data_IF_826111303040
#
_entry.id   IF_826111303040
#
_cell.length_a   1.000
_cell.length_b   1.000
_cell.length_c   1.000
_cell.angle_alpha   90.00
_cell.angle_beta   90.00
_cell.angle_gamma   90.00
#
_symmetry.space_group_name_H-M   'P 1'
#
loop_
_entity.id
_entity.type
_entity.pdbx_description
1 polymer ?
#
# COMPACT_ATOMS: atom_id res chain seq x y z
N UNK A 1 -3.27 -6.05 -48.57
CA UNK A 1 -4.36 -6.36 -47.73
C UNK A 1 -4.49 -7.11 -46.84
N UNK A 2 -3.76 -8.07 -46.05
CA UNK A 2 -3.57 -9.07 -44.80
C UNK A 2 -2.79 -8.16 -44.03
N UNK A 3 -1.40 -7.60 -44.71
CA UNK A 3 -0.60 -7.01 -43.87
C UNK A 3 -0.93 -5.78 -42.90
N UNK A 4 -2.21 -4.86 -43.89
CA UNK A 4 -2.69 -3.62 -43.47
C UNK A 4 -3.87 -4.23 -42.06
N UNK A 5 -4.45 -5.31 -42.27
CA UNK A 5 -5.72 -5.69 -41.69
C UNK A 5 -5.00 -6.37 -40.67
N UNK A 6 -3.31 -7.05 -40.51
CA UNK A 6 -2.71 -7.43 -39.10
C UNK A 6 -2.37 -5.89 -38.31
N UNK A 7 -1.74 -5.12 -38.74
CA UNK A 7 -1.20 -3.59 -38.19
C UNK A 7 -2.60 -3.17 -37.84
N UNK A 8 -4.03 -2.99 -38.60
CA UNK A 8 -5.28 -2.60 -37.49
C UNK A 8 -5.51 -3.38 -36.41
N UNK A 9 -5.45 -4.79 -36.57
CA UNK A 9 -5.76 -5.46 -34.94
C UNK A 9 -4.78 -5.14 -33.92
N UNK A 10 -3.41 -4.89 -34.39
CA UNK A 10 -2.57 -4.59 -33.47
C UNK A 10 -2.79 -3.60 -32.97
N UNK A 11 -3.11 -2.38 -33.46
CA UNK A 11 -3.21 -1.18 -33.18
C UNK A 11 -4.68 -1.23 -31.73
N UNK A 12 -5.90 -1.95 -32.25
CA UNK A 12 -6.86 -2.01 -31.41
C UNK A 12 -6.85 -2.84 -30.25
N UNK A 13 -5.60 -3.78 -29.68
CA UNK A 13 -5.23 -4.16 -29.17
C UNK A 13 -4.61 -3.22 -27.78
N UNK A 14 -4.57 -1.94 -28.15
CA UNK A 14 -4.06 -1.25 -26.89
C UNK A 14 -5.54 -1.12 -25.69
N UNK A 15 -4.64 -1.98 -24.43
CA UNK A 15 -5.44 -1.91 -23.28
C UNK A 15 -4.93 -1.19 -22.02
N UNK A 16 -5.37 -0.30 -21.77
CA UNK A 16 -5.24 0.42 -20.23
C UNK A 16 -4.81 -0.33 -19.18
N UNK A 17 -4.31 -0.23 -18.46
CA UNK A 17 -3.97 -1.20 -17.09
C UNK A 17 -3.99 -0.08 -16.30
N UNK A 18 -4.35 -0.05 -14.77
CA UNK A 18 -4.63 0.55 -13.88
C UNK A 18 -4.18 -0.45 -12.89
N UNK A 19 -3.34 0.53 -11.83
CA UNK A 19 -2.40 -0.46 -10.46
C UNK A 19 -2.28 0.58 -9.59
N UNK A 20 -2.83 -0.18 -8.43
CA UNK A 20 -2.20 0.78 -7.32
C UNK A 20 -1.46 0.78 -6.78
N UNK A 21 -0.87 1.77 -6.30
CA UNK A 21 0.50 1.60 -5.40
C UNK A 21 0.66 1.48 -4.24
N UNK A 22 1.32 0.81 -3.58
CA UNK A 22 2.02 0.67 -2.20
C UNK A 22 3.27 1.19 -2.31
N UNK A 23 3.91 2.85 -2.05
CA UNK A 23 5.39 3.05 -2.15
C UNK A 23 6.11 2.60 -1.35
N UNK A 24 5.84 1.80 -0.16
CA UNK A 24 6.23 1.04 0.79
C UNK A 24 5.71 1.29 2.25
N UNK A 25 6.13 0.50 3.21
CA UNK A 25 6.08 0.70 4.74
C UNK A 25 7.43 0.10 5.75
N UNK A 26 6.71 0.02 7.02
CA UNK A 26 7.81 -0.04 7.91
C UNK A 26 7.11 -1.28 9.00
N UNK A 27 7.56 -2.30 9.04
CA UNK A 27 7.65 -3.10 9.77
C UNK A 27 8.59 -2.87 11.24
N UNK A 28 7.73 -2.57 12.64
CA UNK A 28 8.61 -2.47 13.91
C UNK A 28 8.49 -3.52 14.67
N UNK A 29 9.16 -3.66 15.86
CA UNK A 29 8.93 -4.51 16.98
C UNK A 29 9.65 -4.09 18.12
N UNK A 30 9.28 -3.94 19.15
CA UNK A 30 9.90 -3.60 20.66
C UNK A 30 9.70 -4.38 21.58
N UNK A 31 10.69 -4.70 22.53
CA UNK A 31 10.57 -5.67 23.39
C UNK A 31 9.79 -4.66 25.03
N UNK A 32 8.53 -5.31 25.06
CA UNK A 32 7.54 -4.71 26.26
C UNK A 32 7.87 -5.76 27.72
N UNK A 33 8.56 -7.02 27.38
CA UNK A 33 8.37 -7.92 28.38
C UNK A 33 9.07 -9.29 28.10
N UNK A 34 9.30 -9.93 28.95
CA UNK A 34 9.58 -11.58 28.76
C UNK A 34 8.48 -11.62 27.80
N UNK A 35 9.42 -12.24 26.90
CA UNK A 35 8.29 -13.20 25.88
C UNK A 35 7.29 -12.33 25.02
N UNK A 36 7.05 -10.52 25.69
CA UNK A 36 6.22 -10.12 24.66
C UNK A 36 7.03 -8.62 23.68
N UNK A 37 6.67 -8.99 22.65
CA UNK A 37 6.73 -7.79 21.80
C UNK A 37 5.41 -7.07 21.43
N UNK A 38 5.73 -5.56 21.01
CA UNK A 38 4.57 -4.96 20.65
C UNK A 38 5.31 -4.69 19.15
N UNK A 39 4.21 -5.91 17.66
CA UNK A 39 4.78 -4.89 16.43
C UNK A 39 3.93 -4.25 15.70
N UNK A 40 4.15 -3.37 15.19
CA UNK A 40 3.80 -2.46 14.28
C UNK A 40 3.91 -2.00 12.95
N UNK A 41 3.18 -2.07 12.58
CA UNK A 41 3.22 -1.99 10.68
C UNK A 41 2.69 -0.41 10.16
N UNK A 42 3.41 0.30 10.12
CA UNK A 42 3.21 1.65 9.17
C UNK A 42 3.42 1.12 7.78
N UNK A 43 1.86 1.33 6.71
CA UNK A 43 1.47 0.88 5.30
C UNK A 43 1.57 2.52 4.86
N UNK A 44 2.39 2.97 4.14
CA UNK A 44 2.33 4.19 2.88
C UNK A 44 1.64 3.55 1.41
N UNK A 45 0.60 4.58 1.41
CA UNK A 45 -0.30 4.23 0.14
C UNK A 45 -0.55 5.36 -0.74
N UNK A 46 -0.45 5.12 -1.77
CA UNK A 46 -0.67 6.40 -2.81
C UNK A 46 -2.20 6.93 -3.21
N UNK A 47 -2.74 8.01 -2.17
CA UNK A 47 -4.09 8.35 -2.10
C UNK A 47 -4.93 8.18 -3.74
N UNK A 48 -4.16 8.44 -4.68
CA UNK A 48 -4.95 8.67 -6.04
C UNK A 48 -5.29 7.42 -6.58
N UNK A 49 -4.93 6.26 -5.75
CA UNK A 49 -5.32 4.84 -6.34
C UNK A 49 -5.59 4.18 -4.77
N UNK A 50 -6.09 4.70 -3.97
CA UNK A 50 -5.38 3.79 -2.65
C UNK A 50 -6.98 2.80 -2.31
N UNK A 51 -6.69 1.83 -1.96
CA UNK A 51 -7.09 0.33 -2.00
C UNK A 51 -7.82 -0.09 -0.94
N UNK A 52 -6.42 0.35 0.14
CA UNK A 52 -6.40 0.03 1.23
C UNK A 52 -7.82 0.65 2.45
N UNK A 53 -8.68 -0.14 2.91
CA UNK A 53 -9.70 -0.04 3.85
C UNK A 53 -9.40 0.23 5.21
N UNK A 54 -10.26 0.94 6.25
CA UNK A 54 -10.05 0.79 7.80
C UNK A 54 -10.47 -0.68 8.15
N UNK A 55 -9.91 -1.29 8.32
CA UNK A 55 -9.88 -2.74 8.68
C UNK A 55 -8.16 -3.18 8.88
N UNK A 56 -8.44 -4.27 9.91
CA UNK A 56 -7.14 -4.73 10.56
C UNK A 56 -6.28 -5.53 9.60
N UNK A 57 -4.75 -4.70 9.56
CA UNK A 57 -3.60 -5.91 8.26
C UNK A 57 -3.31 -7.04 9.37
N UNK A 58 -3.19 -7.95 8.47
CA UNK A 58 -2.62 -9.18 8.68
C UNK A 58 -1.23 -9.71 8.32
N UNK A 59 -0.52 -9.65 9.21
CA UNK A 59 1.04 -10.34 8.87
C UNK A 59 0.99 -11.75 8.89
N UNK A 60 2.05 -12.62 8.16
CA UNK A 60 2.54 -14.12 7.91
C UNK A 60 3.76 -13.75 8.70
N UNK A 61 3.80 -15.07 9.71
CA UNK A 61 5.20 -15.00 10.59
C UNK A 61 5.61 -16.64 10.40
N UNK A 62 6.85 -16.34 9.85
CA UNK A 62 7.25 -17.35 9.12
C UNK A 62 8.94 -17.77 9.86
N UNK A 63 9.48 -18.90 10.26
CA UNK A 63 10.22 -18.97 11.20
C UNK A 63 11.44 -20.69 10.51
N UNK A 64 12.49 -20.61 10.66
CA UNK A 64 13.70 -21.40 10.13
C UNK A 64 13.90 -22.52 11.49
N UNK A 65 13.58 -21.79 12.39
CA UNK A 65 13.77 -23.15 13.28
C UNK A 65 12.94 -24.09 14.43
N UNK A 66 12.10 -24.58 13.03
CA UNK A 66 10.92 -25.48 13.91
C UNK A 66 9.50 -24.54 14.86
N UNK A 67 9.58 -23.22 14.98
CA UNK A 67 8.66 -23.15 15.86
C UNK A 67 6.85 -22.91 14.89
N UNK A 68 5.67 -23.67 15.32
CA UNK A 68 4.74 -23.92 15.21
C UNK A 68 3.48 -22.91 15.52
N UNK A 69 3.76 -22.26 16.59
CA UNK A 69 2.72 -21.91 17.19
C UNK A 69 2.31 -20.62 17.04
N UNK A 70 2.93 -19.57 16.27
CA UNK A 70 2.61 -18.37 15.66
C UNK A 70 2.45 -17.94 14.28
N UNK A 71 1.39 -18.14 13.41
CA UNK A 71 2.39 -18.33 11.96
C UNK A 71 1.35 -16.74 11.34
N UNK A 72 0.54 -16.73 12.03
CA UNK A 72 -0.15 -14.82 11.35
C UNK A 72 -0.54 -14.03 12.29
N UNK A 73 -0.42 -13.09 12.53
CA UNK A 73 -0.96 -11.63 13.85
C UNK A 73 -1.81 -10.84 12.99
N UNK A 74 -2.26 -10.51 13.20
CA UNK A 74 -3.95 -9.63 13.55
C UNK A 74 -3.23 -7.91 13.64
N UNK A 75 -3.27 -7.08 13.41
CA UNK A 75 -2.84 -6.06 13.87
C UNK A 75 -3.80 -5.04 13.64
N UNK A 76 -4.65 -4.33 15.12
CA UNK A 76 -5.07 -3.31 14.71
C UNK A 76 -4.74 -2.02 14.50
N UNK A 77 -5.64 -1.53 13.34
CA UNK A 77 -5.61 -0.48 12.88
C UNK A 77 -5.57 0.61 13.50
N UNK A 78 -4.64 1.43 13.72
CA UNK A 78 -4.94 2.76 14.83
C UNK A 78 -5.29 4.16 14.15
N UNK A 79 -4.53 4.16 13.18
CA UNK A 79 -4.53 5.46 12.19
C UNK A 79 -4.80 5.29 11.15
N UNK A 80 -5.90 5.71 10.32
CA UNK A 80 -6.20 5.36 8.61
C UNK A 80 -6.35 6.53 8.02
N UNK A 81 -5.79 6.72 6.83
CA UNK A 81 -5.73 8.00 5.98
C UNK A 81 -5.23 9.09 6.68
N UNK A 82 -3.92 8.73 7.28
CA UNK A 82 -3.01 10.14 7.52
C UNK A 82 -2.29 10.45 6.25
N UNK A 83 -2.72 11.63 5.97
CA UNK A 83 -1.90 12.46 4.86
C UNK A 83 -0.78 12.81 5.04
N UNK A 84 0.79 12.23 4.85
CA UNK A 84 1.95 12.38 5.16
C UNK A 84 2.68 12.57 3.76
N UNK A 85 2.21 13.09 2.51
CA UNK A 85 3.20 13.95 1.41
C UNK A 85 4.48 14.32 1.60
N UNK A 86 5.14 14.09 1.01
CA UNK A 86 6.34 15.04 0.83
C UNK A 86 5.97 16.75 0.29
N UNK A 87 4.87 17.26 0.25
CA UNK A 87 4.65 18.48 0.03
C UNK A 87 4.88 19.22 0.94
N UNK A 88 4.79 20.63 0.91
CA UNK A 88 4.92 21.90 1.02
C UNK A 88 3.19 21.89 2.38
N UNK A 89 3.05 22.45 3.67
CA UNK A 89 1.98 22.66 3.98
C UNK A 89 0.63 23.45 3.29
N UNK A 90 0.95 24.20 2.96
CA UNK A 90 0.65 25.41 1.52
C UNK A 90 0.19 24.28 0.30
N UNK A 91 0.74 23.28 -0.10
CA UNK A 91 0.09 22.56 -0.90
C UNK A 91 -0.16 21.76 -0.67
N UNK A 92 -0.53 20.92 0.51
CA UNK A 92 -1.36 19.81 0.87
C UNK A 92 -2.84 20.22 0.87
N UNK A 93 -3.59 21.21 0.66
CA UNK A 93 -4.83 20.93 0.23
C UNK A 93 -5.28 21.01 -1.57
N UNK A 94 -4.19 20.64 -1.86
CA UNK A 94 -3.89 20.27 -3.72
C UNK A 94 -3.21 18.96 -3.88
N UNK A 95 -3.19 18.11 -3.28
CA UNK A 95 -2.73 16.75 -2.99
C UNK A 95 -3.97 15.43 -3.57
N UNK A 96 -3.70 14.68 -3.87
CA UNK A 96 -4.85 13.69 -4.04
C UNK A 96 -6.01 13.07 -2.62
N UNK A 97 -4.94 13.42 -2.04
CA UNK A 97 -5.64 13.03 -0.55
C UNK A 97 -6.94 13.74 -0.13
N UNK A 98 -6.93 15.02 -0.57
CA UNK A 98 -7.71 16.52 -0.57
C UNK A 98 -8.61 16.22 -1.73
N UNK A 99 -8.32 15.85 -2.91
CA UNK A 99 -9.13 15.80 -4.17
C UNK A 99 -8.40 16.18 -5.09
N UNK A 100 -7.14 17.13 -4.54
CA UNK A 100 -6.48 17.53 -5.55
C UNK A 100 -5.72 16.89 -6.97
N UNK A 101 -4.59 17.06 -7.47
CA UNK A 101 -3.76 16.94 -8.45
C UNK A 101 -2.21 16.52 -8.28
N UNK A 102 -1.99 16.85 -7.02
CA UNK A 102 -0.51 16.82 -6.74
C UNK A 102 -0.41 15.34 -5.87
N UNK A 103 0.73 14.73 -6.41
CA UNK A 103 1.00 13.28 -5.29
C UNK A 103 0.80 13.35 -4.08
N UNK A 104 -0.40 12.70 -3.80
CA UNK A 104 -0.74 12.41 -2.11
C UNK A 104 0.03 10.86 -1.89
N UNK A 105 0.24 10.96 -0.18
CA UNK A 105 0.29 9.61 0.65
C UNK A 105 -0.21 9.47 1.75
#
# INVERSE_FOLDING_TARGET
>A
MKNLALLLASFLSISFAFASHVPGGNITYECIGPNQYLITLTLFEDCGTAFTSNTNQTIDIENDCGYTGLTSLSLTNTVFQQEVSQLCDSQLPSSECSGGTLPGI
#
